data_IF_064216104276
#
_entry.id   IF_064216104276
#
_cell.length_a   1.000
_cell.length_b   1.000
_cell.length_c   1.000
_cell.angle_alpha   90.00
_cell.angle_beta   90.00
_cell.angle_gamma   90.00
#
_symmetry.space_group_name_H-M   'P 1'
#
loop_
_entity.id
_entity.type
_entity.pdbx_description
1 polymer ?
#
# COMPACT_ATOMS: atom_id res chain seq x y z
N UNK A 1 -0.98 -23.05 48.92
CA UNK A 1 -0.22 -23.54 47.90
C UNK A 1 -0.35 -22.47 46.09
N UNK A 2 0.53 -21.32 45.84
CA UNK A 2 -0.06 -21.12 44.97
C UNK A 2 1.10 -20.58 44.08
N UNK A 3 1.30 -21.22 42.84
CA UNK A 3 2.17 -20.90 41.53
C UNK A 3 1.21 -21.13 40.55
N UNK A 4 0.62 -20.11 40.14
CA UNK A 4 -0.33 -19.98 38.76
C UNK A 4 -0.57 -18.75 37.53
N UNK A 5 -0.16 -17.61 38.28
CA UNK A 5 -0.31 -16.50 37.24
C UNK A 5 0.66 -16.48 36.28
N UNK A 6 2.10 -16.47 36.44
CA UNK A 6 3.30 -15.94 35.48
C UNK A 6 3.61 -17.14 34.83
N UNK A 7 3.46 -18.45 35.48
CA UNK A 7 3.73 -19.77 34.40
C UNK A 7 2.72 -19.71 33.35
N UNK A 8 1.31 -19.33 33.78
CA UNK A 8 0.58 -19.27 32.74
C UNK A 8 0.54 -18.54 31.60
N UNK A 9 1.33 -17.45 32.02
CA UNK A 9 1.24 -16.68 31.16
C UNK A 9 1.88 -16.53 30.06
N UNK A 10 3.31 -16.70 30.49
CA UNK A 10 4.58 -17.63 29.65
C UNK A 10 3.98 -18.54 29.26
N UNK A 11 3.25 -20.03 29.61
CA UNK A 11 2.87 -20.69 28.27
C UNK A 11 1.59 -20.30 27.55
N UNK A 12 1.46 -19.76 27.79
CA UNK A 12 0.21 -19.15 26.75
C UNK A 12 0.49 -17.81 25.73
N UNK A 13 1.88 -17.47 26.15
CA UNK A 13 2.74 -16.32 25.18
C UNK A 13 2.96 -17.17 24.61
N UNK A 14 4.25 -18.54 24.71
CA UNK A 14 4.69 -19.18 23.97
C UNK A 14 3.72 -20.05 23.45
N UNK A 15 2.58 -20.29 23.51
CA UNK A 15 1.40 -21.11 22.47
C UNK A 15 1.04 -20.10 21.68
N UNK A 16 1.02 -18.95 21.78
CA UNK A 16 0.73 -17.68 20.98
C UNK A 16 1.71 -17.14 19.89
N UNK A 17 3.14 -17.08 20.07
CA UNK A 17 4.08 -17.16 19.56
C UNK A 17 4.58 -17.83 18.56
N UNK A 18 4.40 -19.20 19.23
CA UNK A 18 4.37 -20.91 18.35
C UNK A 18 3.58 -20.85 17.12
N UNK A 19 2.28 -20.05 16.87
CA UNK A 19 1.02 -19.76 16.31
C UNK A 19 1.22 -18.68 15.28
N UNK A 20 1.88 -17.96 15.66
CA UNK A 20 2.51 -16.99 14.96
C UNK A 20 3.34 -17.20 13.92
N UNK A 21 4.44 -17.32 14.36
CA UNK A 21 5.73 -18.00 13.55
C UNK A 21 4.87 -19.27 12.50
N UNK A 22 4.30 -20.22 12.86
CA UNK A 22 3.37 -20.69 11.67
C UNK A 22 2.80 -20.17 10.36
N UNK A 23 2.40 -19.20 10.86
CA UNK A 23 1.74 -17.76 9.77
C UNK A 23 2.39 -17.03 9.26
N UNK A 24 3.56 -16.74 9.28
CA UNK A 24 4.58 -15.78 8.79
C UNK A 24 5.24 -16.25 7.18
N UNK A 25 4.76 -15.30 6.65
CA UNK A 25 5.80 -15.97 5.45
C UNK A 25 7.12 -14.82 5.44
N UNK A 26 7.71 -13.77 6.01
CA UNK A 26 8.62 -13.12 5.70
C UNK A 26 9.62 -13.86 6.53
N UNK A 27 10.84 -13.84 5.94
CA UNK A 27 11.83 -14.52 6.96
C UNK A 27 12.63 -14.15 7.73
N UNK A 28 13.00 -12.54 8.29
CA UNK A 28 13.17 -11.66 9.18
C UNK A 28 12.57 -11.38 10.06
N UNK A 29 11.41 -11.79 9.92
CA UNK A 29 10.14 -11.43 10.83
C UNK A 29 9.98 -12.63 11.73
N UNK A 30 10.24 -14.11 11.09
CA UNK A 30 10.33 -15.15 11.36
C UNK A 30 11.39 -15.44 12.24
N UNK A 31 12.69 -14.90 12.05
CA UNK A 31 13.45 -15.08 12.94
C UNK A 31 13.77 -14.65 14.01
N UNK A 32 13.05 -13.16 14.51
CA UNK A 32 13.09 -12.25 14.87
C UNK A 32 12.17 -13.20 16.47
N UNK A 33 10.26 -14.08 15.60
CA UNK A 33 10.00 -14.67 16.66
C UNK A 33 10.39 -15.90 17.53
N UNK A 34 11.48 -16.37 16.07
CA UNK A 34 11.74 -17.74 16.71
C UNK A 34 12.93 -17.47 17.99
N UNK A 35 13.61 -16.00 18.01
CA UNK A 35 14.79 -15.54 19.14
C UNK A 35 13.76 -15.43 20.33
N UNK A 36 12.69 -14.72 19.86
CA UNK A 36 11.55 -14.65 21.62
C UNK A 36 10.98 -15.89 21.86
N UNK A 37 10.86 -17.24 20.82
CA UNK A 37 10.12 -18.55 21.42
C UNK A 37 11.03 -19.19 22.02
N UNK A 38 12.90 -18.94 21.75
CA UNK A 38 13.34 -19.69 22.22
C UNK A 38 14.11 -18.83 24.03
N UNK A 39 13.75 -17.94 23.48
CA UNK A 39 13.93 -16.84 25.33
C UNK A 39 12.66 -17.46 26.19
N UNK A 40 11.75 -17.24 25.28
CA UNK A 40 10.16 -18.00 26.37
C UNK A 40 10.54 -19.42 27.07
N UNK A 41 11.06 -20.66 26.32
CA UNK A 41 11.30 -21.33 26.55
C UNK A 41 12.25 -21.78 27.67
N UNK A 42 13.65 -21.13 26.97
CA UNK A 42 14.72 -21.08 28.48
C UNK A 42 14.04 -20.83 29.61
N UNK A 43 13.33 -19.61 29.92
CA UNK A 43 12.63 -18.75 31.02
C UNK A 43 11.53 -19.95 31.34
N UNK A 44 10.45 -20.60 30.81
CA UNK A 44 9.79 -21.87 31.34
C UNK A 44 10.74 -22.82 31.79
N UNK A 45 12.05 -23.04 31.06
CA UNK A 45 12.86 -24.14 31.68
C UNK A 45 13.76 -23.74 33.37
N UNK A 46 13.87 -22.39 32.72
CA UNK A 46 14.23 -21.44 34.64
C UNK A 46 13.13 -21.67 35.45
N UNK A 47 11.77 -21.33 35.15
CA UNK A 47 10.72 -21.06 35.92
C UNK A 47 9.99 -22.55 36.49
N UNK A 48 10.58 -23.93 35.82
CA UNK A 48 10.21 -25.03 36.34
C UNK A 48 11.21 -25.88 37.70
N UNK A 49 12.27 -24.96 37.45
CA UNK A 49 13.75 -25.44 37.92
C UNK A 49 13.95 -24.46 39.48
N UNK A 50 13.41 -23.32 39.24
CA UNK A 50 13.33 -22.57 40.48
C UNK A 50 12.05 -21.19 40.65
N UNK A 51 10.61 -21.64 41.60
CA UNK A 51 9.88 -21.03 41.50
C UNK A 51 9.39 -19.06 42.25
N UNK A 52 10.72 -18.91 42.81
CA UNK A 52 10.77 -18.09 43.34
C UNK A 52 11.67 -16.46 42.74
N UNK A 53 12.29 -17.11 41.31
CA UNK A 53 12.20 -16.34 40.40
C UNK A 53 11.31 -15.43 39.65
N UNK A 54 10.35 -15.76 39.85
CA UNK A 54 8.81 -15.91 39.11
C UNK A 54 8.45 -14.05 39.60
N UNK A 55 8.85 -14.01 41.09
CA UNK A 55 7.77 -12.58 41.84
C UNK A 55 9.52 -11.50 41.50
N UNK A 56 10.31 -11.52 41.14
CA UNK A 56 11.54 -10.63 40.22
C UNK A 56 11.51 -10.25 39.40
N UNK A 57 10.68 -11.29 38.06
CA UNK A 57 10.79 -10.88 37.03
C UNK A 57 9.74 -10.55 36.70
N UNK A 58 8.28 -10.55 37.22
CA UNK A 58 7.18 -9.71 37.23
C UNK A 58 7.11 -8.31 37.29
N UNK A 59 8.06 -8.20 38.07
CA UNK A 59 8.02 -6.81 38.64
C UNK A 59 9.10 -6.35 38.04
N UNK A 60 10.08 -6.21 37.34
CA UNK A 60 11.31 -5.76 36.67
C UNK A 60 10.64 -6.04 34.89
N UNK A 61 10.12 -6.14 33.94
CA UNK A 61 9.73 -6.56 32.49
C UNK A 61 8.62 -5.96 32.24
N UNK A 62 7.01 -6.00 32.55
CA UNK A 62 5.69 -6.33 32.21
C UNK A 62 4.66 -5.12 32.69
N UNK A 63 5.22 -3.90 32.71
CA UNK A 63 4.18 -2.94 31.60
C UNK A 63 4.22 -3.63 30.55
N UNK A 64 3.48 -4.41 29.72
CA UNK A 64 3.32 -4.27 28.70
C UNK A 64 1.50 -3.47 28.54
N UNK A 65 1.72 -2.82 28.28
CA UNK A 65 0.44 -1.93 27.57
C UNK A 65 -0.47 -2.85 26.98
N UNK A 66 -1.74 -3.36 27.21
CA UNK A 66 -1.96 -4.17 27.03
C UNK A 66 -1.95 -4.01 25.50
N UNK A 67 -1.83 -4.97 24.11
CA UNK A 67 -1.73 -4.67 23.06
C UNK A 67 -3.23 -4.31 22.21
N UNK A 68 -3.51 -3.29 23.11
CA UNK A 68 -4.91 -2.43 22.68
C UNK A 68 -4.65 -2.71 21.10
N UNK A 69 -5.75 -3.20 19.96
CA UNK A 69 -6.02 -3.30 18.87
C UNK A 69 -5.87 -1.82 18.59
N UNK A 70 -5.24 -1.26 17.93
CA UNK A 70 -4.87 0.09 17.65
C UNK A 70 -5.76 0.61 17.10
N UNK A 71 -6.04 2.19 18.23
CA UNK A 71 -7.62 2.93 17.62
C UNK A 71 -7.90 2.91 16.48
N UNK A 72 -9.03 3.03 16.05
CA UNK A 72 -9.55 2.95 14.89
C UNK A 72 -9.68 4.33 14.10
N UNK A 73 -8.86 5.59 14.72
CA UNK A 73 -8.03 6.71 14.60
C UNK A 73 -6.79 6.27 14.15
N UNK A 74 -6.16 5.31 13.95
CA UNK A 74 -4.66 5.07 13.65
C UNK A 74 -4.98 4.16 12.72
N UNK A 75 -5.75 3.34 12.39
CA UNK A 75 -6.17 2.87 11.13
C UNK A 75 -6.73 3.59 9.64
N UNK A 76 -7.98 4.58 10.63
CA UNK A 76 -8.23 5.91 9.45
C UNK A 76 -6.75 6.77 9.25
N UNK A 77 -5.87 6.92 9.79
CA UNK A 77 -4.79 7.97 9.41
C UNK A 77 -3.71 6.80 8.64
N UNK A 78 -3.76 5.78 8.65
CA UNK A 78 -2.70 5.08 7.93
C UNK A 78 -3.10 4.76 6.77
N UNK A 79 -4.17 4.13 6.48
CA UNK A 79 -5.46 4.50 5.39
C UNK A 79 -5.43 5.42 4.69
N UNK A 80 -5.96 6.42 5.29
CA UNK A 80 -5.87 7.89 4.48
C UNK A 80 -4.19 8.46 4.07
N UNK A 81 -3.07 8.08 4.46
CA UNK A 81 -2.17 7.87 4.54
C UNK A 81 -1.66 7.73 3.08
N UNK A 82 -1.80 6.01 2.85
CA UNK A 82 -1.57 5.47 1.81
C UNK A 82 -2.66 6.15 0.72
N UNK A 83 -3.83 6.03 0.80
CA UNK A 83 -4.76 6.38 -0.27
C UNK A 83 -4.50 7.56 -0.57
N UNK A 84 -3.66 8.95 -0.17
CA UNK A 84 -3.04 10.14 -0.62
C UNK A 84 -1.78 10.23 -1.14
N UNK A 85 -1.32 9.22 -0.29
CA UNK A 85 0.11 9.27 -0.73
C UNK A 85 0.58 8.16 -1.73
N UNK A 86 -0.03 7.01 -1.85
CA UNK A 86 0.26 6.35 -2.71
C UNK A 86 -0.85 6.05 -3.95
N UNK A 87 -1.53 5.69 -3.98
CA UNK A 87 -2.43 5.31 -4.87
C UNK A 87 -2.82 6.81 -5.67
N UNK A 88 -3.28 8.13 -4.94
CA UNK A 88 -3.73 9.11 -5.78
C UNK A 88 -2.62 9.33 -6.58
N UNK A 89 -1.67 9.74 -5.62
CA UNK A 89 0.06 9.97 -6.66
C UNK A 89 0.20 9.08 -7.56
N UNK A 90 -0.07 7.71 -7.56
CA UNK A 90 0.13 7.01 -8.68
C UNK A 90 -1.04 7.09 -9.88
N UNK A 91 -1.96 7.69 -9.50
CA UNK A 91 -2.85 7.79 -10.33
C UNK A 91 -2.50 9.37 -11.22
N UNK A 92 -2.33 10.23 -10.18
CA UNK A 92 -2.18 11.58 -11.06
C UNK A 92 -0.37 11.42 -12.08
N UNK A 93 0.19 10.55 -11.39
CA UNK A 93 1.40 10.34 -12.58
C UNK A 93 1.22 9.42 -13.58
N UNK A 94 0.24 8.78 -13.46
CA UNK A 94 -0.14 7.48 -14.60
C UNK A 94 -0.88 8.59 -15.52
N UNK A 95 -1.65 9.89 -15.28
CA UNK A 95 -2.75 10.57 -16.05
C UNK A 95 -1.75 10.96 -16.82
N UNK A 96 -0.58 12.11 -15.90
CA UNK A 96 0.68 12.62 -16.78
C UNK A 96 1.01 12.20 -17.28
N UNK A 97 1.79 11.27 -17.39
CA UNK A 97 2.33 10.45 -18.31
C UNK A 97 1.55 10.37 -19.50
N UNK A 98 0.24 10.00 -19.69
CA UNK A 98 -0.31 9.46 -20.79
C UNK A 98 -0.79 10.92 -21.51
N UNK A 99 -1.10 11.81 -20.79
CA UNK A 99 -0.99 12.98 -21.50
C UNK A 99 0.58 14.01 -21.97
N UNK A 100 1.74 13.78 -21.83
CA UNK A 100 2.83 13.80 -22.13
C UNK A 100 3.32 13.01 -23.20
N UNK A 101 3.18 11.42 -22.87
CA UNK A 101 2.98 11.05 -24.75
C UNK A 101 2.26 11.57 -25.70
N UNK A 102 0.95 12.19 -25.52
CA UNK A 102 0.20 12.51 -26.26
C UNK A 102 0.64 13.34 -27.10
N UNK A 103 0.98 14.87 -26.14
CA UNK A 103 1.51 16.11 -26.34
C UNK A 103 3.15 16.13 -27.38
N UNK A 104 3.25 14.97 -26.68
CA UNK A 104 4.77 14.56 -27.61
C UNK A 104 4.48 13.61 -28.92
N UNK A 105 3.58 12.85 -28.99
CA UNK A 105 3.01 12.41 -30.67
C UNK A 105 2.53 13.09 -31.78
N UNK A 106 1.46 14.23 -30.79
CA UNK A 106 1.23 15.91 -31.14
C UNK A 106 2.49 16.18 -31.92
N UNK A 107 3.35 16.51 -31.48
CA UNK A 107 4.26 16.76 -31.92
C UNK A 107 5.19 16.32 -32.82
N UNK A 108 5.36 15.21 -32.79
CA UNK A 108 6.26 14.65 -34.15
C UNK A 108 5.31 14.52 -35.37
N UNK A 109 3.91 14.69 -35.08
CA UNK A 109 2.79 14.83 -36.42
C UNK A 109 2.73 15.94 -37.16
N UNK A 110 3.07 17.36 -35.66
CA UNK A 110 3.38 18.43 -36.27
C UNK A 110 4.51 19.31 -36.87
N UNK A 111 5.47 18.57 -37.28
CA UNK A 111 6.72 18.42 -37.85
C UNK A 111 6.51 19.32 -38.86
N UNK A 112 6.99 20.37 -39.32
CA UNK A 112 6.53 20.96 -40.91
C UNK A 112 7.09 19.97 -42.38
N UNK A 113 6.18 19.75 -43.03
CA UNK A 113 6.15 18.91 -43.36
C UNK A 113 7.71 18.54 -44.73
N UNK A 114 9.15 18.77 -44.07
CA UNK A 114 10.06 19.00 -44.99
C UNK A 114 10.62 17.75 -44.25
N UNK A 115 9.97 17.02 -43.09
CA UNK A 115 10.72 15.75 -42.77
C UNK A 115 10.59 14.81 -43.95
N UNK A 116 11.55 14.05 -44.31
CA UNK A 116 11.80 13.39 -45.21
C UNK A 116 10.39 12.21 -45.42
N UNK A 117 10.09 11.38 -46.78
CA UNK A 117 9.62 10.22 -46.48
C UNK A 117 10.03 9.56 -45.52
N UNK A 118 9.76 8.66 -44.90
CA UNK A 118 10.62 7.20 -44.30
C UNK A 118 10.97 6.26 -45.06
N UNK A 119 10.72 6.31 -46.48
CA UNK A 119 11.82 5.67 -47.41
C UNK A 119 13.06 6.21 -47.87
N UNK A 120 13.79 7.57 -47.04
CA UNK A 120 14.99 7.74 -47.31
C UNK A 120 15.69 7.29 -46.06
N UNK A 121 14.80 6.54 -45.52
CA UNK A 121 15.79 6.18 -43.99
C UNK A 121 17.63 5.09 -43.95
N UNK A 122 17.68 5.24 -45.07
CA UNK A 122 19.63 4.33 -45.20
C UNK A 122 20.15 4.98 -46.33
N UNK A 123 20.97 6.23 -45.98
CA UNK A 123 22.04 6.63 -46.95
C UNK A 123 22.82 5.66 -46.55
N UNK A 124 23.56 4.52 -46.74
CA UNK A 124 24.76 3.88 -46.41
C UNK A 124 25.90 3.82 -47.50
N UNK A 125 26.56 5.26 -47.04
CA UNK A 125 27.58 5.55 -47.47
C UNK A 125 28.88 5.05 -46.81
N UNK A 126 29.46 4.29 -47.00
CA UNK A 126 30.76 3.72 -46.20
C UNK A 126 30.88 3.18 -45.12
N UNK A 127 29.53 2.47 -44.81
CA UNK A 127 29.46 1.88 -43.48
C UNK A 127 29.09 2.53 -42.37
N UNK A 128 29.06 4.14 -42.58
CA UNK A 128 28.39 4.86 -41.48
C UNK A 128 27.20 5.39 -41.49
N UNK A 129 25.98 5.08 -40.96
CA UNK A 129 24.83 5.57 -40.87
C UNK A 129 25.15 7.31 -40.61
N UNK A 130 24.48 8.27 -41.31
CA UNK A 130 24.76 9.36 -41.18
C UNK A 130 22.87 9.95 -41.11
N UNK A 131 22.61 10.16 -39.78
CA UNK A 131 21.60 10.71 -39.72
C UNK A 131 21.79 12.30 -39.60
N UNK A 132 20.71 13.19 -40.53
CA UNK A 132 20.29 14.51 -40.32
C UNK A 132 20.18 14.75 -38.93
N UNK A 133 20.64 16.41 -39.09
CA UNK A 133 19.80 16.66 -37.54
C UNK A 133 18.51 16.47 -36.59
N UNK A 134 17.72 16.33 -37.90
CA UNK A 134 16.03 16.20 -37.78
C UNK A 134 15.59 15.11 -37.40
N UNK A 135 16.24 13.96 -38.05
CA UNK A 135 16.22 12.35 -38.05
C UNK A 135 16.46 12.05 -36.41
N UNK A 136 18.18 12.97 -35.62
CA UNK A 136 18.18 12.57 -34.14
C UNK A 136 17.50 13.24 -33.58
N UNK A 137 16.58 14.45 -33.89
CA UNK A 137 15.83 14.82 -33.09
C UNK A 137 14.78 14.06 -33.00
N UNK A 138 14.10 13.33 -34.31
CA UNK A 138 12.85 12.46 -34.10
C UNK A 138 13.02 11.36 -33.56
N UNK A 139 14.52 10.44 -33.38
CA UNK A 139 14.43 9.36 -32.56
C UNK A 139 14.80 9.46 -31.39
N UNK A 140 15.22 10.73 -30.98
CA UNK A 140 15.01 10.97 -29.52
C UNK A 140 13.69 11.44 -29.03
N UNK A 141 12.77 11.62 -29.82
CA UNK A 141 11.60 11.85 -29.08
C UNK A 141 10.89 10.84 -29.49
N UNK A 142 10.76 9.73 -30.50
CA UNK A 142 10.64 8.07 -30.13
C UNK A 142 10.99 7.85 -28.68
N UNK A 143 12.19 7.78 -28.78
CA UNK A 143 12.92 6.89 -27.31
C UNK A 143 12.38 7.52 -26.02
N UNK A 144 11.81 8.82 -26.29
CA UNK A 144 11.44 9.54 -24.97
C UNK A 144 9.79 9.28 -24.77
N UNK A 145 9.22 9.01 -25.79
CA UNK A 145 7.75 8.21 -26.00
C UNK A 145 7.60 7.12 -25.42
N UNK A 146 8.73 6.36 -25.87
CA UNK A 146 8.39 4.98 -25.57
C UNK A 146 8.93 4.88 -23.87
N UNK A 147 10.27 5.60 -23.28
CA UNK A 147 10.32 6.04 -22.04
C UNK A 147 9.26 6.53 -21.28
N UNK A 148 8.07 7.26 -21.72
CA UNK A 148 6.93 7.26 -20.96
C UNK A 148 5.88 6.65 -21.20
N UNK A 149 5.56 5.91 -21.80
CA UNK A 149 4.83 4.77 -22.34
C UNK A 149 5.09 3.74 -21.41
N UNK A 150 6.74 3.16 -21.17
CA UNK A 150 7.25 2.20 -20.29
C UNK A 150 6.61 2.39 -18.87
N UNK A 151 6.77 4.03 -18.61
CA UNK A 151 6.79 4.22 -17.21
C UNK A 151 5.33 3.94 -16.91
N UNK A 152 4.02 4.64 -18.24
CA UNK A 152 2.86 4.79 -17.47
C UNK A 152 2.14 3.32 -17.55
N UNK A 153 2.86 2.09 -18.24
CA UNK A 153 2.54 1.00 -18.12
C UNK A 153 2.97 -0.01 -16.29
N UNK A 154 4.78 0.43 -16.22
CA UNK A 154 4.47 0.28 -14.99
C UNK A 154 3.54 1.05 -13.71
N UNK A 155 3.27 2.02 -13.86
CA UNK A 155 2.43 3.33 -13.22
C UNK A 155 0.93 2.32 -13.32
N UNK A 156 0.57 2.00 -14.29
CA UNK A 156 -0.57 0.80 -14.69
C UNK A 156 -0.86 -0.39 -13.92
N UNK A 157 0.46 -0.96 -14.22
CA UNK A 157 0.41 -2.50 -13.21
C UNK A 157 0.45 -1.98 -11.94
N UNK A 158 0.87 -0.90 -11.00
CA UNK A 158 1.06 -0.69 -9.84
C UNK A 158 -0.82 -0.46 -9.34
N UNK A 159 -1.40 0.56 -10.08
CA UNK A 159 -2.63 1.13 -9.79
C UNK A 159 -3.54 -0.25 -9.68
N UNK A 160 -3.23 -1.35 -10.64
CA UNK A 160 -4.15 -2.56 -10.98
C UNK A 160 -4.11 -3.14 -9.64
N UNK A 161 -2.94 -3.26 -8.97
CA UNK A 161 -2.67 -4.16 -7.68
C UNK A 161 -3.13 -3.16 -6.44
N UNK A 162 -2.72 -1.94 -6.34
CA UNK A 162 -3.77 -1.02 -5.61
C UNK A 162 -5.34 -1.05 -5.90
N UNK A 163 -5.75 -1.49 -6.96
CA UNK A 163 -7.18 -1.42 -6.82
C UNK A 163 -7.46 -3.14 -6.43
N UNK A 164 -7.03 -3.98 -6.84
CA UNK A 164 -7.34 -5.21 -5.68
C UNK A 164 -6.81 -5.12 -4.44
N UNK A 165 -6.66 -4.00 -4.37
CA UNK A 165 -6.60 -3.80 -2.47
C UNK A 165 -8.43 -3.48 -2.09
N UNK A 166 -8.20 -2.48 -2.88
CA UNK A 166 -9.83 -1.72 -2.96
C UNK A 166 -11.07 -2.95 -3.56
N UNK A 167 -10.62 -3.96 -3.93
CA UNK A 167 -11.70 -5.48 -4.39
C UNK A 167 -11.79 -6.13 -3.07
N UNK A 168 -10.82 -5.92 -2.24
CA UNK A 168 -11.83 -6.78 -0.59
C UNK A 168 -13.10 -5.93 -0.57
N UNK A 169 -13.34 -4.56 -0.65
CA UNK A 169 -14.10 -3.65 0.10
C UNK A 169 -16.10 -4.42 -0.77
N UNK A 170 -17.22 -4.58 -0.11
CA UNK A 170 -18.47 -4.54 -0.94
C UNK A 170 -18.64 -3.33 -1.30
N UNK A 171 -19.81 -2.93 -2.50
CA UNK A 171 -19.63 -1.83 -3.29
C UNK A 171 -19.89 -0.69 -2.20
N UNK A 172 -20.96 -0.96 -1.30
CA UNK A 172 -21.46 0.38 -0.28
C UNK A 172 -19.67 0.64 0.43
N UNK A 173 -19.02 -0.43 0.82
CA UNK A 173 -17.83 0.02 1.13
C UNK A 173 -17.25 1.30 0.27
N UNK A 174 -16.80 0.66 -0.86
CA UNK A 174 -16.20 0.92 -2.01
C UNK A 174 -16.90 2.31 -1.86
N UNK A 175 -17.95 2.66 -2.25
CA UNK A 175 -18.85 4.07 -2.48
C UNK A 175 -18.21 4.85 -1.40
N UNK A 176 -18.18 4.38 -0.27
CA UNK A 176 -18.51 5.70 0.15
C UNK A 176 -16.73 6.07 0.76
N UNK A 177 -15.66 5.42 0.26
CA UNK A 177 -14.19 5.26 0.23
C UNK A 177 -13.76 6.41 -0.92
N UNK A 178 -14.71 5.87 -1.74
CA UNK A 178 -14.56 6.82 -2.77
C UNK A 178 -14.80 8.04 -2.96
N UNK A 179 -16.38 8.53 -2.44
CA UNK A 179 -16.99 9.60 -2.52
C UNK A 179 -16.16 10.42 -1.12
N UNK A 180 -15.61 9.85 0.03
CA UNK A 180 -15.00 10.54 0.83
C UNK A 180 -13.80 11.03 0.85
N UNK A 181 -13.35 9.59 0.09
CA UNK A 181 -11.82 10.18 0.24
C UNK A 181 -10.99 10.38 -1.05
N UNK A 182 -11.10 9.00 -2.19
CA UNK A 182 -10.90 9.00 -3.92
C UNK A 182 -11.15 10.39 -4.38
N UNK A 183 -12.10 10.79 -4.36
CA UNK A 183 -12.86 12.13 -5.49
C UNK A 183 -12.47 13.29 -4.68
N UNK A 184 -12.47 13.55 -3.55
CA UNK A 184 -11.50 14.85 -3.02
C UNK A 184 -9.98 14.65 -2.97
N UNK A 185 -9.41 13.38 -2.93
CA UNK A 185 -8.24 13.59 -2.41
C UNK A 185 -7.31 13.68 -4.08
N UNK A 186 -8.34 13.02 -4.76
CA UNK A 186 -7.93 13.19 -6.69
C UNK A 186 -7.96 14.51 -7.57
N UNK A 187 -8.97 15.42 -6.62
CA UNK A 187 -9.07 16.99 -7.10
C UNK A 187 -7.93 17.93 -6.18
N UNK A 188 -7.29 17.39 -4.88
CA UNK A 188 -6.06 18.07 -4.44
C UNK A 188 -7.31 18.44 -3.07
N UNK A 189 -8.28 18.43 -2.68
CA UNK A 189 -9.17 18.30 -1.49
C UNK A 189 -9.00 17.42 -0.30
N UNK A 190 -9.24 18.31 0.64
CA UNK A 190 -9.64 17.28 2.02
C UNK A 190 -10.28 16.28 1.92
N UNK A 191 -10.64 15.55 2.67
CA UNK A 191 -11.94 14.05 2.91
C UNK A 191 -12.74 15.09 3.11
N UNK A 192 -14.16 14.23 2.51
CA UNK A 192 -15.07 15.18 2.94
C UNK A 192 -15.64 14.70 4.57
N UNK A 193 -16.26 15.44 4.89
CA UNK A 193 -17.27 15.22 6.48
C UNK A 193 -17.89 14.12 6.17
N UNK A 194 -18.69 13.20 7.15
CA UNK A 194 -19.05 12.55 7.46
C UNK A 194 -20.58 12.36 6.73
N UNK A 195 -20.84 13.84 6.96
CA UNK A 195 -22.48 14.33 6.89
C UNK A 195 -22.41 14.63 5.04
N UNK A 196 -21.18 15.15 4.25
CA UNK A 196 -20.87 15.26 2.97
C UNK A 196 -21.23 14.37 2.02
N UNK A 197 -20.53 13.44 2.76
CA UNK A 197 -20.31 11.88 2.13
C UNK A 197 -22.06 11.36 2.44
N UNK A 198 -22.79 11.11 3.59
CA UNK A 198 -24.17 10.80 3.05
C UNK A 198 -24.76 11.42 2.51
N UNK A 199 -24.47 12.82 2.17
CA UNK A 199 -25.50 13.16 1.17
C UNK A 199 -25.55 12.54 0.30
N UNK A 200 -24.39 12.64 -0.22
CA UNK A 200 -24.35 11.92 -2.01
C UNK A 200 -24.28 10.35 -1.86
N UNK A 201 -24.31 9.32 -1.01
CA UNK A 201 -24.71 8.01 -1.16
C UNK A 201 -26.57 8.32 -1.62
N UNK A 202 -26.32 6.82 -2.57
CA UNK A 202 -27.77 6.70 -2.81
C UNK A 202 -28.59 5.72 -1.86
N UNK A 203 -28.42 5.42 -0.12
CA UNK A 203 -28.59 5.15 0.70
C UNK A 203 -29.20 5.60 2.16
N UNK A 204 -29.90 5.31 3.16
CA UNK A 204 -30.50 6.31 4.42
C UNK A 204 -28.99 6.59 5.00
N UNK A 205 -29.56 7.26 5.58
CA UNK A 205 -28.35 8.01 6.59
C UNK A 205 -28.29 7.24 8.18
N UNK A 206 -29.65 6.66 8.53
CA UNK A 206 -29.33 5.60 9.20
C UNK A 206 -28.78 4.23 8.54
N UNK A 207 -28.30 3.49 7.79
CA UNK A 207 -27.89 2.79 7.22
C UNK A 207 -26.68 2.78 7.36
N UNK A 208 -26.08 4.06 6.57
CA UNK A 208 -24.80 4.52 7.29
C UNK A 208 -24.21 4.00 8.22
N UNK A 209 -24.79 4.92 9.97
CA UNK A 209 -24.35 4.44 11.47
C UNK A 209 -24.69 2.83 11.65
N UNK A 210 -26.12 2.53 11.16
CA UNK A 210 -26.03 1.00 11.70
C UNK A 210 -24.98 0.08 11.11
N UNK A 211 -24.69 0.08 10.04
CA UNK A 211 -24.16 -0.53 9.35
C UNK A 211 -22.68 -0.62 9.66
N UNK A 212 -22.21 0.68 10.45
CA UNK A 212 -20.52 1.17 10.62
C UNK A 212 -19.86 1.47 9.15
N UNK A 213 -20.25 1.45 8.00
CA UNK A 213 -19.78 1.14 6.94
C UNK A 213 -18.11 2.30 6.60
N UNK A 214 -18.48 3.49 7.52
CA UNK A 214 -17.00 3.71 7.37
C UNK A 214 -16.11 3.05 8.15
N UNK A 215 -15.96 2.93 9.39
CA UNK A 215 -15.46 2.15 9.61
C UNK A 215 -14.72 0.33 9.67
N UNK A 216 -15.70 -0.20 9.09
CA UNK A 216 -15.55 -1.39 8.45
C UNK A 216 -15.22 -1.25 7.35
N UNK A 217 -15.46 -0.19 6.41
CA UNK A 217 -14.37 -0.19 5.04
C UNK A 217 -13.00 -0.13 5.24
N UNK A 218 -12.70 1.02 6.61
CA UNK A 218 -11.09 0.89 6.80
C UNK A 218 -10.82 -0.05 7.46
N UNK A 219 -11.38 -0.41 8.29
CA UNK A 219 -10.67 -1.86 8.72
C UNK A 219 -10.42 -3.02 8.01
N UNK A 220 -11.26 -2.93 6.83
CA UNK A 220 -11.03 -4.31 5.29
C UNK A 220 -9.81 -3.69 5.10
N UNK A 221 -9.80 -2.59 4.61
CA UNK A 221 -8.58 -1.34 3.87
C UNK A 221 -7.46 -2.11 4.76
N UNK A 222 -6.89 -1.54 6.03
CA UNK A 222 -6.50 -1.68 6.86
C UNK A 222 -5.69 -3.06 6.91
N UNK A 223 -6.38 -4.11 6.81
CA UNK A 223 -6.24 -5.63 6.67
C UNK A 223 -6.13 -6.13 5.79
N UNK A 224 -6.57 -5.61 4.36
CA UNK A 224 -5.78 -5.84 2.92
C UNK A 224 -4.20 -5.15 2.84
N UNK A 225 -3.88 -4.48 3.66
CA UNK A 225 -2.98 -3.41 3.82
C UNK A 225 -1.96 -4.04 4.73
N UNK A 226 -2.49 -4.85 5.31
CA UNK A 226 -1.54 -5.99 6.63
C UNK A 226 -1.27 -4.76 7.64
N UNK A 227 -1.69 -3.93 8.14
CA UNK A 227 -1.60 -3.02 9.19
C UNK A 227 -2.13 -3.81 10.67
N UNK A 228 -3.01 -5.32 10.21
CA UNK A 228 -3.80 -5.61 11.12
C UNK A 228 -3.18 -7.06 11.82
#
# INVERSE_FOLDING_TARGET
>A
MSLPNGEKQLKQLYIRQKRYLEKIVHPDVRNEIQIELDMIKDQLIKVAKNKEAISNFLSEQLVIDECQAPSPKIYEKKVVQWLKGEYISALKEMKHCLKRSEDKKLYVHNLPNNTASYSDLERVVGGEIHLSKSEKVLIRLEEKCDEFFARYLELKLKVDDMEKILSCLTLEQKEVVRIKYIEPFTRGQNARSDEETIAELPFEKTYFYERKLKSSALAALANALGYM
#
